data_IF_054121518871
#
_entry.id   IF_054121518871
#
_cell.length_a   1.000
_cell.length_b   1.000
_cell.length_c   1.000
_cell.angle_alpha   90.00
_cell.angle_beta   90.00
_cell.angle_gamma   90.00
#
_symmetry.space_group_name_H-M   'P 1'
#
loop_
_entity.id
_entity.type
_entity.pdbx_description
1 polymer ?
#
# COMPACT_ATOMS: atom_id res chain seq x y z
N UNK A 1 51.98 -4.15 -5.21
CA UNK A 1 50.50 -5.11 -4.88
C UNK A 1 49.89 -4.82 -4.33
N UNK A 2 49.03 -3.49 -4.81
CA UNK A 2 48.42 -2.63 -3.68
C UNK A 2 46.83 -2.26 -4.30
N UNK A 3 45.89 -3.19 -3.12
CA UNK A 3 44.55 -2.25 -2.94
C UNK A 3 43.70 -2.68 -4.38
N UNK A 4 43.23 -4.15 -4.56
CA UNK A 4 42.27 -4.48 -4.57
C UNK A 4 41.15 -4.67 -4.54
N UNK A 5 40.45 -3.76 -3.03
CA UNK A 5 39.49 -2.82 -2.78
C UNK A 5 39.43 -1.94 -2.33
N UNK A 6 38.51 -0.85 -3.59
CA UNK A 6 38.47 0.47 -3.60
C UNK A 6 36.85 0.14 -2.90
N UNK A 7 36.85 0.88 -1.56
CA UNK A 7 35.97 1.11 -0.62
C UNK A 7 34.78 2.32 -1.54
N UNK A 8 34.02 1.96 -2.21
CA UNK A 8 33.29 2.74 -2.96
C UNK A 8 32.29 3.42 -1.68
N UNK A 9 32.41 4.55 -1.61
CA UNK A 9 31.57 5.22 -0.37
C UNK A 9 29.87 4.92 -0.99
N UNK A 10 29.45 4.14 -0.42
CA UNK A 10 28.06 3.99 -0.15
C UNK A 10 26.93 4.98 0.23
N UNK A 11 27.46 5.96 0.82
CA UNK A 11 26.65 7.51 1.13
C UNK A 11 26.76 8.35 0.13
N UNK A 12 25.54 8.47 -0.14
CA UNK A 12 24.79 9.71 -1.34
C UNK A 12 25.66 10.74 -0.29
N UNK A 13 26.15 11.79 -1.44
CA UNK A 13 26.89 12.76 -2.02
C UNK A 13 25.74 14.06 -2.09
N UNK A 14 24.76 13.78 -2.36
CA UNK A 14 23.93 14.44 -2.63
C UNK A 14 22.56 14.32 -1.66
N UNK A 15 21.48 15.24 -1.74
CA UNK A 15 20.58 15.16 -0.49
C UNK A 15 19.16 13.55 -1.58
N UNK A 16 18.98 13.20 -0.44
CA UNK A 16 17.96 12.07 -1.33
C UNK A 16 16.82 12.23 -1.98
N UNK A 17 16.98 12.23 -3.24
CA UNK A 17 15.38 12.72 -3.89
C UNK A 17 14.48 11.78 -3.68
N UNK A 18 13.49 12.72 -3.19
CA UNK A 18 12.02 11.95 -2.70
C UNK A 18 11.49 11.48 -3.67
N UNK A 19 11.62 10.59 -4.71
CA UNK A 19 11.33 9.68 -5.62
C UNK A 19 10.51 8.42 -5.64
N UNK A 20 9.21 8.33 -6.10
CA UNK A 20 8.57 7.23 -5.71
C UNK A 20 9.01 6.20 -7.08
N UNK A 21 9.14 5.12 -7.12
CA UNK A 21 9.64 4.25 -8.15
C UNK A 21 9.00 3.89 -9.60
N UNK A 22 7.51 5.54 -9.38
CA UNK A 22 6.96 5.07 -10.96
C UNK A 22 7.18 7.09 -11.01
N UNK A 23 7.97 7.48 -10.64
CA UNK A 23 8.28 9.41 -10.46
C UNK A 23 8.11 9.75 -11.95
N UNK A 24 8.72 8.80 -13.03
CA UNK A 24 8.83 9.22 -14.31
C UNK A 24 7.30 8.69 -15.39
N UNK A 25 6.48 8.05 -14.67
CA UNK A 25 4.96 7.63 -15.61
C UNK A 25 4.11 8.64 -15.19
N UNK A 26 3.35 8.96 -16.58
CA UNK A 26 2.02 9.46 -16.33
C UNK A 26 1.04 8.57 -16.33
N UNK A 27 0.00 9.38 -15.68
CA UNK A 27 -1.27 8.61 -15.53
C UNK A 27 -1.33 8.43 -16.59
N UNK A 28 -2.22 7.10 -17.12
CA UNK A 28 -2.80 6.69 -17.99
C UNK A 28 -4.68 7.00 -17.70
N UNK A 29 -5.17 7.79 -18.44
CA UNK A 29 -6.79 7.81 -18.52
C UNK A 29 -7.35 8.06 -20.12
N UNK A 30 -8.89 7.24 -19.66
CA UNK A 30 -9.56 7.54 -20.99
C UNK A 30 -10.95 7.56 -20.38
N UNK A 31 -11.92 7.14 -21.31
CA UNK A 31 -13.11 7.04 -20.18
C UNK A 31 -13.66 5.76 -19.48
N UNK A 32 -13.12 4.72 -20.26
CA UNK A 32 -13.39 3.42 -19.40
C UNK A 32 -12.60 3.00 -18.04
N UNK A 33 -11.28 3.62 -18.17
CA UNK A 33 -10.24 3.08 -17.01
C UNK A 33 -8.92 4.68 -17.18
N UNK A 34 -8.43 4.17 -15.72
CA UNK A 34 -7.31 5.19 -15.12
C UNK A 34 -6.44 4.14 -13.93
N UNK A 35 -5.37 4.76 -14.54
CA UNK A 35 -4.22 4.21 -13.84
C UNK A 35 -3.29 5.27 -13.17
N UNK A 36 -3.10 5.35 -12.23
CA UNK A 36 -2.31 6.41 -11.74
C UNK A 36 -1.39 5.38 -10.48
N UNK A 37 -0.41 6.10 -10.03
CA UNK A 37 0.42 6.18 -8.74
C UNK A 37 -0.20 7.27 -7.82
N UNK A 38 -0.54 6.65 -6.20
CA UNK A 38 -0.87 7.45 -5.14
C UNK A 38 0.72 7.90 -4.56
N UNK A 39 1.29 8.83 -5.14
CA UNK A 39 2.45 8.63 -4.97
C UNK A 39 3.22 9.14 -3.14
N UNK A 40 3.90 8.77 -2.85
CA UNK A 40 4.64 9.35 -1.10
C UNK A 40 3.42 8.80 0.22
N UNK A 41 2.86 7.95 -0.22
CA UNK A 41 2.13 7.47 1.07
C UNK A 41 3.25 7.11 2.09
N UNK A 42 2.28 7.46 3.11
CA UNK A 42 3.52 6.73 4.56
C UNK A 42 2.60 4.79 4.40
N UNK A 43 3.50 4.49 4.86
CA UNK A 43 3.15 3.01 5.09
C UNK A 43 3.60 2.72 6.50
N UNK A 44 2.94 2.69 7.01
CA UNK A 44 3.39 1.89 8.29
C UNK A 44 2.90 -0.03 8.64
N UNK A 45 3.81 -0.47 9.20
CA UNK A 45 2.93 -1.94 9.79
C UNK A 45 2.92 -2.35 11.21
N UNK A 46 2.17 -2.05 11.50
CA UNK A 46 1.33 -1.92 13.08
C UNK A 46 1.14 -3.77 13.65
N UNK A 47 2.15 -3.95 14.11
CA UNK A 47 1.72 -5.65 14.94
C UNK A 47 1.58 -5.34 16.85
N UNK A 48 0.43 -5.87 17.11
CA UNK A 48 0.06 -6.06 18.72
C UNK A 48 -1.09 -6.87 18.99
N UNK A 49 -1.00 -7.29 20.00
CA UNK A 49 -1.89 -8.94 20.39
C UNK A 49 -3.53 -7.92 20.26
N UNK A 50 -4.13 -8.50 19.54
CA UNK A 50 -5.59 -7.88 19.40
C UNK A 50 -6.66 -7.68 20.41
N UNK A 51 -6.27 -8.70 21.69
CA UNK A 51 -6.85 -8.15 22.89
C UNK A 51 -5.97 -7.43 24.03
N UNK A 52 -5.50 -6.75 23.61
CA UNK A 52 -4.61 -6.11 24.75
C UNK A 52 -5.12 -4.95 24.89
N UNK A 53 -5.39 -5.10 26.32
CA UNK A 53 -5.49 -3.57 26.84
C UNK A 53 -5.59 -2.55 26.86
N UNK A 54 -4.44 -2.53 25.34
CA UNK A 54 -3.75 -0.72 25.04
C UNK A 54 -4.43 -1.04 23.64
N UNK A 55 -4.84 -1.22 23.44
CA UNK A 55 -6.28 -1.34 21.83
C UNK A 55 -6.44 -0.16 21.50
N UNK A 56 -7.20 0.31 23.03
CA UNK A 56 -8.00 1.25 22.39
C UNK A 56 -7.06 2.57 22.55
N UNK A 57 -6.34 2.90 23.06
CA UNK A 57 -5.09 3.96 22.64
C UNK A 57 -4.14 3.85 21.37
N UNK A 58 -4.47 2.56 20.71
CA UNK A 58 -3.73 2.60 19.62
C UNK A 58 -4.56 3.35 18.67
N UNK A 59 -5.51 2.82 19.03
CA UNK A 59 -7.17 3.22 18.09
C UNK A 59 -7.21 5.07 17.81
N UNK A 60 -7.15 5.55 19.30
CA UNK A 60 -7.42 6.53 19.48
C UNK A 60 -6.08 7.21 19.41
N UNK A 61 -4.65 6.93 18.92
CA UNK A 61 -3.52 7.52 18.57
C UNK A 61 -3.64 7.69 16.90
N UNK A 62 -4.32 6.63 16.27
CA UNK A 62 -4.69 6.36 15.26
C UNK A 62 -5.99 7.47 14.58
N UNK A 63 -7.03 7.98 15.22
CA UNK A 63 -8.19 8.33 15.02
C UNK A 63 -9.29 7.42 14.62
N UNK A 64 -8.98 6.29 14.36
CA UNK A 64 -9.79 4.90 13.92
C UNK A 64 -9.68 3.70 14.08
N UNK A 65 -10.78 2.74 14.33
CA UNK A 65 -10.53 1.61 14.86
C UNK A 65 -9.87 0.35 14.10
N UNK A 66 -8.98 -0.70 14.80
CA UNK A 66 -8.58 -1.16 14.11
C UNK A 66 -9.67 -2.44 13.86
N UNK A 67 -9.54 -2.72 12.25
CA UNK A 67 -10.55 -3.62 11.55
C UNK A 67 -10.42 -5.19 12.30
N UNK A 68 -11.36 -5.53 12.91
CA UNK A 68 -11.38 -7.11 13.60
C UNK A 68 -11.74 -8.39 12.52
N UNK A 69 -12.24 -7.61 11.39
CA UNK A 69 -12.63 -8.39 10.93
C UNK A 69 -11.90 -9.40 9.67
N UNK A 70 -11.17 -10.53 9.37
CA UNK A 70 -10.39 -11.06 8.30
C UNK A 70 -10.70 -10.29 6.68
N UNK A 71 -9.44 -10.13 6.60
CA UNK A 71 -9.55 -9.07 5.27
C UNK A 71 -10.26 -7.99 5.03
N UNK A 72 -10.30 -7.21 6.25
CA UNK A 72 -11.66 -5.43 5.81
C UNK A 72 -10.57 -4.81 6.21
N UNK A 73 -11.50 -3.53 5.77
CA UNK A 73 -10.59 -2.24 6.00
C UNK A 73 -11.01 -1.13 7.05
N UNK A 74 -10.74 -0.50 7.75
CA UNK A 74 -11.04 0.89 7.57
C UNK A 74 -10.37 1.90 7.59
N UNK A 75 -11.59 3.08 6.96
CA UNK A 75 -11.03 4.12 6.03
C UNK A 75 -11.27 5.40 6.90
N UNK A 76 -10.62 6.62 7.21
CA UNK A 76 -11.03 7.49 7.27
C UNK A 76 -10.29 9.28 6.37
N UNK A 77 -10.63 9.95 6.34
CA UNK A 77 -10.14 11.27 5.37
C UNK A 77 -8.31 11.34 5.78
N UNK A 78 -8.10 10.55 6.72
CA UNK A 78 -6.58 10.59 7.22
C UNK A 78 -5.92 9.89 7.16
N UNK A 79 -6.64 8.27 7.08
CA UNK A 79 -5.65 6.85 6.86
C UNK A 79 -6.51 5.99 6.47
N UNK A 80 -6.04 5.12 6.10
CA UNK A 80 -6.36 3.37 5.61
C UNK A 80 -6.22 2.27 6.83
N UNK A 81 -6.66 1.40 7.54
CA UNK A 81 -6.25 0.58 7.84
C UNK A 81 -6.44 -0.87 6.98
N UNK A 82 -5.84 -1.38 6.96
CA UNK A 82 -6.01 -2.97 6.46
C UNK A 82 -5.50 -3.87 7.61
N UNK A 83 -6.63 -4.92 7.33
CA UNK A 83 -6.41 -6.24 8.35
C UNK A 83 -5.19 -7.23 7.41
N UNK A 84 -4.37 -7.46 8.04
CA UNK A 84 -3.29 -8.62 7.56
C UNK A 84 -3.37 -9.73 7.51
N UNK A 85 -2.89 -9.84 9.72
CA UNK A 85 -3.97 -11.07 9.84
C UNK A 85 -4.12 -10.81 11.51
N UNK A 86 -4.67 -11.89 12.37
CA UNK A 86 -5.09 -11.36 13.72
C UNK A 86 -4.44 -10.12 14.23
N UNK A 87 -2.76 -10.35 14.52
CA UNK A 87 -2.05 -9.23 14.91
C UNK A 87 -1.35 -8.76 14.41
N UNK A 88 -1.59 -8.33 12.61
CA UNK A 88 -1.45 -7.46 11.89
C UNK A 88 -1.78 -6.43 11.00
N UNK A 89 -1.58 -5.20 11.19
CA UNK A 89 -2.09 -4.31 10.15
C UNK A 89 -1.16 -3.57 9.35
N UNK A 90 -1.45 -3.08 7.96
CA UNK A 90 -0.58 -2.42 7.33
C UNK A 90 -1.48 -0.83 7.55
N UNK A 91 -1.19 0.31 7.72
CA UNK A 91 -1.77 1.60 7.84
C UNK A 91 -1.05 2.33 6.80
N UNK A 92 -2.02 3.08 5.84
CA UNK A 92 -1.50 3.59 4.72
C UNK A 92 -2.42 5.65 5.49
N UNK A 93 -1.23 6.90 4.90
CA UNK A 93 -1.65 7.40 4.72
C UNK A 93 -0.95 8.78 4.30
N UNK A 94 -1.38 10.29 3.82
CA UNK A 94 -1.05 10.79 3.18
C UNK A 94 1.03 11.23 3.70
N UNK A 95 1.79 11.43 3.04
CA UNK A 95 3.14 11.80 3.45
C UNK A 95 3.37 12.95 4.33
N UNK A 96 2.17 13.77 4.43
CA UNK A 96 2.43 14.82 5.26
C UNK A 96 2.14 14.35 7.13
N UNK A 97 1.45 13.41 7.28
CA UNK A 97 1.01 13.06 8.54
C UNK A 97 2.10 11.80 8.35
N UNK A 98 2.60 11.25 7.59
CA UNK A 98 3.61 10.11 8.16
C UNK A 98 5.03 10.34 8.88
N UNK A 99 5.11 12.18 8.82
CA UNK A 99 6.71 12.19 9.27
C UNK A 99 6.92 11.99 10.53
N UNK A 100 5.90 12.20 10.98
CA UNK A 100 5.91 12.00 13.44
C UNK A 100 5.09 11.15 13.61
N UNK A 101 4.57 10.75 12.73
CA UNK A 101 3.46 9.80 12.94
C UNK A 101 3.85 8.35 13.71
N UNK A 102 5.24 8.15 13.39
CA UNK A 102 6.07 6.87 14.38
C UNK A 102 6.46 7.27 15.68
N UNK A 103 6.96 8.17 15.48
CA UNK A 103 7.63 9.20 17.50
C UNK A 103 6.32 9.29 18.07
N UNK A 104 5.29 9.92 17.28
CA UNK A 104 4.26 10.46 18.35
C UNK A 104 3.45 8.95 18.25
N UNK A 105 3.26 7.86 17.69
CA UNK A 105 2.43 6.57 18.36
C UNK A 105 3.49 6.09 19.34
N UNK A 106 5.05 5.84 19.41
CA UNK A 106 5.99 5.12 19.93
C UNK A 106 6.07 6.01 21.53
N UNK A 107 5.80 7.47 21.89
CA UNK A 107 5.57 8.13 22.70
C UNK A 107 4.67 8.23 23.35
N UNK A 108 3.27 7.70 23.10
CA UNK A 108 1.88 8.03 23.71
C UNK A 108 1.65 5.99 23.86
N UNK A 109 2.04 5.23 22.87
CA UNK A 109 1.67 3.90 22.82
C UNK A 109 2.15 3.03 23.93
N UNK A 110 1.95 2.50 25.13
CA UNK A 110 2.50 1.64 25.73
C UNK A 110 2.09 0.13 25.62
N UNK A 111 2.81 -1.19 26.55
CA UNK A 111 2.92 -2.33 26.17
C UNK A 111 3.53 -3.22 25.16
N UNK A 112 3.26 -4.19 24.02
CA UNK A 112 3.86 -5.10 23.42
C UNK A 112 3.06 -4.77 22.18
N UNK A 113 3.92 -3.65 21.60
CA UNK A 113 3.65 -3.73 20.19
C UNK A 113 4.74 -3.55 19.29
N UNK A 114 4.63 -3.63 17.77
CA UNK A 114 5.42 -3.47 16.74
C UNK A 114 5.59 -2.38 15.98
N UNK A 115 5.86 -1.12 15.59
CA UNK A 115 5.09 -0.30 14.77
C UNK A 115 6.58 -0.22 13.71
N UNK A 116 6.36 -0.26 12.26
CA UNK A 116 7.96 0.18 11.41
C UNK A 116 7.52 0.86 10.47
N UNK A 117 8.15 2.18 9.47
CA UNK A 117 8.06 2.74 8.77
C UNK A 117 8.18 2.14 7.43
N UNK A 118 7.66 1.16 6.47
CA UNK A 118 8.02 1.03 5.19
C UNK A 118 7.32 1.63 4.05
N UNK A 119 7.53 3.08 4.08
CA UNK A 119 6.81 3.71 3.05
C UNK A 119 7.71 3.45 1.74
N UNK A 120 9.28 3.36 2.40
CA UNK A 120 10.13 3.41 1.36
C UNK A 120 9.96 2.08 0.50
N UNK A 121 9.36 1.01 0.94
CA UNK A 121 9.40 -0.36 0.21
C UNK A 121 8.34 -0.47 -0.73
N UNK A 122 7.32 0.13 -0.89
CA UNK A 122 6.08 -0.45 -1.23
C UNK A 122 5.78 1.35 -2.04
N UNK A 123 4.87 0.87 -2.71
CA UNK A 123 4.16 1.83 -3.80
C UNK A 123 2.46 1.78 -4.05
N UNK A 124 1.49 2.20 -4.02
CA UNK A 124 -0.18 2.40 -4.33
C UNK A 124 0.17 2.74 -5.85
N UNK A 125 -0.37 1.98 -6.83
CA UNK A 125 -0.94 1.84 -7.78
C UNK A 125 -2.61 1.61 -8.01
N UNK A 126 -3.07 3.22 -8.02
CA UNK A 126 -5.17 2.83 -7.93
C UNK A 126 -5.34 2.35 -9.71
N UNK A 127 -6.33 1.51 -9.55
CA UNK A 127 -6.66 0.98 -11.13
C UNK A 127 -8.37 1.61 -10.89
N UNK A 128 -9.13 2.35 -11.61
CA UNK A 128 -9.96 2.87 -11.85
C UNK A 128 -11.00 2.67 -12.93
N UNK A 129 -12.21 2.81 -12.97
CA UNK A 129 -13.00 2.67 -14.49
C UNK A 129 -13.80 1.88 -14.31
N UNK A 130 -15.03 2.06 -15.29
CA UNK A 130 -15.94 0.75 -15.08
C UNK A 130 -15.60 -0.90 -15.80
N UNK A 131 -13.84 -0.75 -16.61
CA UNK A 131 -13.43 -1.60 -16.87
C UNK A 131 -11.94 -2.47 -15.76
N UNK A 132 -12.00 -1.76 -14.76
CA UNK A 132 -10.81 -1.78 -13.95
C UNK A 132 -11.04 -3.31 -13.74
N UNK A 133 -12.34 -4.02 -12.86
CA UNK A 133 -12.46 -5.16 -12.75
C UNK A 133 -11.94 -6.32 -13.83
N UNK A 134 -12.31 -6.33 -15.40
CA UNK A 134 -12.02 -6.98 -16.30
C UNK A 134 -10.24 -6.78 -16.28
N UNK A 135 -9.45 -5.82 -16.10
CA UNK A 135 -8.22 -5.68 -16.21
C UNK A 135 -7.31 -6.46 -15.22
N UNK A 136 -8.67 -6.62 -13.71
CA UNK A 136 -7.87 -7.29 -12.77
C UNK A 136 -8.49 -8.97 -12.75
N UNK A 137 -9.26 -9.51 -13.55
CA UNK A 137 -9.70 -10.95 -13.70
C UNK A 137 -8.30 -11.38 -14.60
N UNK A 138 -7.64 -10.41 -15.19
CA UNK A 138 -6.57 -11.28 -16.48
C UNK A 138 -5.11 -11.70 -15.66
N UNK A 139 -5.09 -10.73 -14.15
CA UNK A 139 -4.02 -10.70 -13.63
C UNK A 139 -3.87 -11.22 -11.80
N UNK A 140 -5.25 -11.85 -11.52
CA UNK A 140 -5.11 -11.87 -10.09
C UNK A 140 -5.64 -13.59 -10.18
N UNK A 141 -5.16 -14.12 -9.08
CA UNK A 141 -6.25 -15.84 -8.72
C UNK A 141 -7.54 -15.71 -7.81
N UNK A 142 -7.86 -14.25 -7.10
CA UNK A 142 -8.90 -13.82 -6.18
C UNK A 142 -10.14 -13.49 -6.76
N UNK A 143 -11.25 -13.73 -6.31
CA UNK A 143 -12.46 -13.46 -6.88
C UNK A 143 -12.86 -12.29 -6.67
N UNK A 144 -12.60 -11.07 -7.73
CA UNK A 144 -12.93 -10.09 -7.89
C UNK A 144 -14.43 -9.51 -8.29
N UNK A 145 -15.41 -10.49 -8.02
CA UNK A 145 -16.69 -10.28 -7.99
C UNK A 145 -17.32 -9.33 -7.16
N UNK A 146 -18.39 -8.39 -7.49
CA UNK A 146 -18.66 -7.68 -6.53
C UNK A 146 -19.17 -7.99 -5.12
N UNK A 147 -20.05 -9.02 -5.34
CA UNK A 147 -20.27 -9.64 -3.82
C UNK A 147 -19.27 -10.64 -3.10
N UNK A 148 -17.97 -10.82 -3.43
CA UNK A 148 -17.06 -11.33 -3.23
C UNK A 148 -15.78 -10.61 -3.03
N UNK A 149 -15.72 -9.64 -3.30
CA UNK A 149 -14.86 -8.32 -3.48
C UNK A 149 -15.34 -6.95 -2.71
N UNK A 150 -16.35 -6.50 -1.44
CA UNK A 150 -17.07 -5.49 -1.68
C UNK A 150 -16.19 -4.11 -0.89
N UNK A 151 -16.36 -3.58 -1.18
CA UNK A 151 -15.59 -2.18 -0.82
C UNK A 151 -14.95 -2.26 0.27
N UNK A 152 -13.85 -1.62 0.86
CA UNK A 152 -12.78 -2.25 1.72
C UNK A 152 -12.33 -3.38 2.08
N UNK A 153 -13.03 -4.53 1.23
CA UNK A 153 -12.26 -5.95 1.11
C UNK A 153 -10.55 -5.65 0.75
N UNK A 154 -9.53 -6.19 1.67
CA UNK A 154 -8.25 -6.74 1.70
C UNK A 154 -7.79 -7.97 1.73
N UNK A 155 -7.01 -8.15 0.25
CA UNK A 155 -6.70 -9.64 0.16
C UNK A 155 -5.16 -9.18 0.22
N UNK A 156 -4.10 -10.07 0.56
CA UNK A 156 -2.38 -10.07 -0.08
C UNK A 156 -2.99 -11.37 -0.98
N UNK A 157 -2.67 -11.06 -2.47
CA UNK A 157 -2.42 -12.36 -3.49
C UNK A 157 -1.56 -12.14 -4.52
N UNK A 158 -1.29 -13.04 -5.88
CA UNK A 158 -0.44 -12.98 -6.42
C UNK A 158 -1.19 -11.76 -7.64
N UNK A 159 -0.21 -11.08 -8.37
CA UNK A 159 -0.58 -10.03 -9.46
C UNK A 159 0.19 -10.50 -10.55
N UNK A 160 -0.14 -10.36 -11.59
CA UNK A 160 0.47 -10.90 -12.68
C UNK A 160 2.14 -11.51 -12.31
N UNK A 161 2.07 -12.93 -11.74
CA UNK A 161 2.84 -13.74 -11.17
C UNK A 161 3.99 -12.53 -10.18
N UNK A 162 4.03 -11.42 -9.70
CA UNK A 162 4.00 -11.13 -8.43
C UNK A 162 3.55 -10.63 -7.66
N UNK A 163 3.74 -10.24 -6.56
CA UNK A 163 2.74 -10.09 -5.17
C UNK A 163 2.07 -8.66 -5.45
N UNK A 164 1.22 -8.24 -4.65
CA UNK A 164 0.26 -7.39 -4.22
C UNK A 164 -0.44 -7.27 -3.01
N UNK A 165 -0.91 -6.23 -2.43
CA UNK A 165 -1.61 -6.36 -1.12
C UNK A 165 -2.99 -5.49 -2.44
N UNK A 166 -3.95 -6.60 -3.04
CA UNK A 166 -5.29 -5.47 -3.27
C UNK A 166 -6.43 -4.80 -2.56
N UNK A 167 -7.14 -3.87 -2.69
CA UNK A 167 -8.27 -3.79 -2.11
C UNK A 167 -9.33 -2.93 -2.61
N UNK A 168 -10.60 -3.19 -2.97
CA UNK A 168 -11.61 -2.26 -3.52
C UNK A 168 -11.35 -0.95 -2.68
N UNK A 169 -11.63 0.15 -2.97
CA UNK A 169 -11.92 1.27 -2.10
C UNK A 169 -12.96 1.96 -2.74
N UNK A 170 -13.58 1.83 -3.83
CA UNK A 170 -14.51 2.31 -4.03
C UNK A 170 -15.17 1.57 -5.33
N UNK A 171 -16.57 2.04 -5.88
CA UNK A 171 -17.21 0.76 -6.71
C UNK A 171 -16.80 0.77 -7.85
N UNK A 172 -15.79 1.05 -8.54
CA UNK A 172 -14.55 0.99 -9.87
C UNK A 172 -13.45 1.13 -9.24
N UNK A 173 -12.82 1.49 -8.14
CA UNK A 173 -11.76 1.69 -7.43
C UNK A 173 -10.94 0.80 -6.78
N UNK A 174 -9.64 0.49 -7.48
CA UNK A 174 -8.55 -0.51 -6.77
C UNK A 174 -7.54 -0.10 -6.06
N UNK A 175 -7.25 -0.11 -5.22
CA UNK A 175 -5.90 -0.20 -4.70
C UNK A 175 -4.55 -1.34 -4.83
N UNK A 176 -3.82 -1.38 -5.59
CA UNK A 176 -2.45 -2.37 -5.67
C UNK A 176 -1.64 -1.80 -4.70
N UNK A 177 -1.10 -1.76 -3.51
CA UNK A 177 0.02 -1.86 -2.66
C UNK A 177 0.47 -2.70 -3.41
N UNK A 178 1.89 -2.93 -4.24
CA UNK A 178 3.29 -3.49 -4.57
C UNK A 178 4.48 -3.00 -4.20
N UNK A 179 5.41 -3.71 -3.99
CA UNK A 179 6.75 -3.83 -3.43
C UNK A 179 7.40 -2.70 -4.69
N UNK A 180 8.29 -1.66 -4.12
CA UNK A 180 8.83 -0.96 -5.22
C UNK A 180 9.52 -1.55 -5.93
N UNK A 181 10.70 -2.87 -5.77
CA UNK A 181 11.54 -3.38 -6.87
C UNK A 181 10.30 -3.53 -8.01
N UNK A 182 8.98 -3.91 -8.19
CA UNK A 182 8.07 -4.54 -9.19
C UNK A 182 7.11 -3.87 -9.45
N UNK A 183 7.33 -2.74 -8.84
CA UNK A 183 6.29 -1.45 -9.14
C UNK A 183 6.44 -0.87 -10.89
N UNK A 184 7.51 -0.77 -10.90
CA UNK A 184 7.63 -0.55 -12.82
C UNK A 184 6.58 -2.23 -13.80
N UNK A 185 6.95 -2.93 -12.92
CA UNK A 185 6.46 -3.78 -13.86
C UNK A 185 4.91 -4.41 -13.89
N UNK A 186 4.44 -4.07 -12.87
CA UNK A 186 3.12 -4.24 -12.48
C UNK A 186 2.53 -2.92 -13.10
N UNK A 187 2.77 -1.83 -13.65
CA UNK A 187 2.58 -0.64 -14.48
C UNK A 187 2.72 -0.87 -15.59
N UNK A 188 3.48 -1.42 -16.08
CA UNK A 188 3.75 -1.74 -17.78
C UNK A 188 2.44 -3.17 -18.03
N UNK A 189 2.52 -3.90 -16.64
CA UNK A 189 1.28 -5.30 -17.09
C UNK A 189 0.32 -4.67 -17.08
N UNK A 190 -0.11 -3.66 -16.05
CA UNK A 190 -1.68 -3.01 -16.29
C UNK A 190 -1.85 -1.76 -17.71
N UNK A 191 -0.79 -1.34 -18.31
CA UNK A 191 -0.77 -0.55 -19.23
C UNK A 191 -0.92 -1.65 -20.53
N UNK A 192 -0.54 -2.87 -20.64
CA UNK A 192 -0.88 -3.58 -21.93
C UNK A 192 -1.84 -4.22 -21.38
N UNK A 193 -2.49 -4.93 -20.04
CA UNK A 193 -3.67 -5.59 -19.93
C UNK A 193 -5.04 -4.62 -20.32
N UNK A 194 -4.92 -3.29 -20.46
CA UNK A 194 -5.93 -2.54 -20.17
C UNK A 194 -5.95 -2.08 -21.67
N UNK A 195 -5.11 -2.21 -22.52
CA UNK A 195 -4.65 -1.68 -24.09
C UNK A 195 -6.42 -1.74 -25.01
N UNK A 196 -6.85 -3.03 -24.60
CA UNK A 196 -8.17 -3.18 -24.79
C UNK A 196 -9.32 -2.35 -24.97
N UNK A 197 -9.05 -1.65 -23.78
CA UNK A 197 -10.62 -0.58 -23.26
C UNK A 197 -10.25 0.83 -23.31
N UNK A 198 -9.09 0.87 -24.24
CA UNK A 198 -8.47 1.98 -24.55
C UNK A 198 -9.64 3.31 -25.50
#
# INVERSE_FOLDING_TARGET
>A
MDSLFSCIPQHATTAPKTQTPLWNREPLQNANIRIEECPLMGHFNLRMDPNSKYRAAAEAIMGARLPDAPLSSTRTEDLTIFWMAPDDWLVLMPFEKAASFETEFRDAMKGHYSIVDVSGGQTVIRLAGISAREVLQKSTMIDVHPEQFPVGKVVGTSFAKSAATLTRVEEDTYDLIVRRSFAEYIWEWLCDASAEYR
#
